data_IF_804556605560
#
_entry.id   IF_804556605560
#
_cell.length_a   1.000
_cell.length_b   1.000
_cell.length_c   1.000
_cell.angle_alpha   90.00
_cell.angle_beta   90.00
_cell.angle_gamma   90.00
#
_symmetry.space_group_name_H-M   'P 1'
#
loop_
_entity.id
_entity.type
_entity.pdbx_description
1 polymer ?
#
# COMPACT_ATOMS: atom_id res chain seq x y z
N UNK A 1 4.59 -6.85 25.17
CA UNK A 1 4.51 -4.97 24.40
C UNK A 1 5.44 -4.27 25.70
N UNK A 2 5.93 -3.52 25.13
CA UNK A 2 7.53 -2.75 25.29
C UNK A 2 6.92 -1.65 26.66
N UNK A 3 5.61 -1.03 26.17
CA UNK A 3 4.84 -0.42 27.73
C UNK A 3 4.12 -1.29 28.11
N UNK A 4 4.62 -0.90 29.74
CA UNK A 4 3.18 -1.52 31.07
C UNK A 4 1.77 -1.46 30.60
N UNK A 5 1.74 -2.39 30.91
CA UNK A 5 -0.06 -2.36 30.66
C UNK A 5 -0.77 -2.73 29.72
N UNK A 6 -0.07 -2.64 28.54
CA UNK A 6 -0.75 -3.06 27.09
C UNK A 6 -1.29 -4.42 26.91
N UNK A 7 -2.21 -4.76 26.26
CA UNK A 7 -2.64 -6.03 26.17
C UNK A 7 -2.51 -6.55 24.66
N UNK A 8 -1.95 -5.19 24.08
CA UNK A 8 -1.58 -5.82 22.50
C UNK A 8 0.03 -4.84 22.11
N UNK A 9 0.49 -5.83 21.26
CA UNK A 9 2.16 -5.46 20.85
C UNK A 9 1.87 -4.02 20.27
N UNK A 10 3.00 -2.96 20.64
CA UNK A 10 3.98 -1.91 19.86
C UNK A 10 4.47 -1.37 19.29
N UNK A 11 4.87 -2.71 18.31
CA UNK A 11 6.13 -3.15 18.03
C UNK A 11 6.04 -4.36 16.98
N UNK A 12 6.02 -4.68 15.68
CA UNK A 12 6.38 -5.54 15.46
C UNK A 12 7.44 -5.76 14.06
N UNK A 13 8.05 -6.84 13.98
CA UNK A 13 8.78 -7.38 12.72
C UNK A 13 8.10 -8.29 12.07
N UNK A 14 7.62 -8.22 10.80
CA UNK A 14 6.98 -9.51 9.71
C UNK A 14 7.86 -9.84 8.70
N UNK A 15 8.28 -10.87 8.86
CA UNK A 15 9.15 -11.64 7.50
C UNK A 15 7.95 -12.14 6.74
N UNK A 16 8.27 -11.75 5.95
CA UNK A 16 6.94 -12.28 4.41
C UNK A 16 7.84 -12.89 3.50
N UNK A 17 7.29 -14.36 3.17
CA UNK A 17 7.44 -14.86 1.83
C UNK A 17 6.01 -15.01 1.21
N UNK A 18 6.43 -13.82 -0.11
CA UNK A 18 5.35 -13.84 -1.08
C UNK A 18 5.51 -14.85 -1.91
N UNK A 19 4.44 -14.56 -3.07
CA UNK A 19 4.16 -15.51 -4.20
C UNK A 19 5.88 -15.49 -5.12
N UNK A 20 6.23 -16.33 -6.02
CA UNK A 20 7.20 -16.49 -7.07
C UNK A 20 8.35 -16.17 -6.21
N UNK A 21 8.30 -16.27 -4.86
CA UNK A 21 9.98 -16.31 -4.40
C UNK A 21 9.77 -14.80 -3.70
N UNK A 22 9.03 -13.57 -3.82
CA UNK A 22 9.45 -12.38 -2.91
C UNK A 22 9.53 -12.45 -1.85
N UNK A 23 10.36 -12.02 -1.50
CA UNK A 23 10.16 -11.50 0.39
C UNK A 23 10.37 -10.37 0.62
N UNK A 24 9.42 -10.12 1.50
CA UNK A 24 9.39 -9.13 2.42
C UNK A 24 9.73 -8.63 3.68
N UNK A 25 9.71 -7.71 4.21
CA UNK A 25 10.04 -7.66 5.63
C UNK A 25 9.09 -6.17 5.77
N UNK A 26 8.29 -6.12 7.32
CA UNK A 26 7.33 -5.33 6.98
C UNK A 26 7.59 -4.79 8.76
N UNK A 27 7.86 -3.52 8.85
CA UNK A 27 8.53 -3.23 10.53
C UNK A 27 6.70 -2.24 10.81
N UNK A 28 6.32 -2.74 11.96
CA UNK A 28 5.00 -1.46 12.32
C UNK A 28 5.43 -1.20 14.05
N UNK A 29 5.30 0.21 14.11
CA UNK A 29 5.64 0.70 15.74
C UNK A 29 4.97 1.67 15.80
N UNK A 30 4.28 1.56 17.18
CA UNK A 30 3.52 3.11 17.67
C UNK A 30 4.85 3.65 18.66
N UNK A 31 5.97 3.52 18.63
CA UNK A 31 6.89 3.50 19.65
C UNK A 31 8.08 4.08 18.86
N UNK A 32 8.04 3.72 17.86
CA UNK A 32 9.70 4.71 16.74
C UNK A 32 9.35 6.00 17.80
N UNK A 33 10.27 5.91 18.43
CA UNK A 33 10.23 8.16 19.17
C UNK A 33 10.74 8.53 17.84
N UNK A 34 10.30 9.70 17.43
CA UNK A 34 10.50 10.81 16.99
C UNK A 34 10.03 10.37 15.56
N UNK A 35 9.15 9.52 14.93
CA UNK A 35 8.74 9.06 13.83
C UNK A 35 7.05 9.54 14.51
N UNK A 36 6.71 10.23 12.74
CA UNK A 36 5.35 10.66 12.77
C UNK A 36 4.24 9.92 12.32
N UNK A 37 4.04 9.82 11.21
CA UNK A 37 3.12 9.15 10.00
C UNK A 37 3.95 8.45 8.94
N UNK A 38 5.49 8.00 9.58
CA UNK A 38 6.46 7.37 8.44
C UNK A 38 6.35 5.74 7.93
N UNK A 39 4.95 5.91 6.93
CA UNK A 39 4.80 4.98 6.09
C UNK A 39 5.55 4.81 4.79
N UNK A 40 6.15 3.97 4.88
CA UNK A 40 7.67 3.85 3.68
C UNK A 40 6.79 2.55 3.20
N UNK A 41 6.92 2.50 1.59
CA UNK A 41 6.89 1.77 0.81
C UNK A 41 8.34 1.50 -0.08
N UNK A 42 9.23 0.33 -0.08
CA UNK A 42 10.25 0.08 -1.07
C UNK A 42 9.92 -1.27 -1.46
N UNK A 43 10.10 -1.29 -3.17
CA UNK A 43 9.74 -2.45 -3.87
C UNK A 43 11.81 -2.51 -4.51
N UNK A 44 12.10 -3.70 -4.76
CA UNK A 44 13.40 -3.92 -5.00
C UNK A 44 13.47 -4.86 -6.08
N UNK A 45 13.32 -4.32 -7.63
CA UNK A 45 13.41 -5.61 -9.02
C UNK A 45 14.74 -5.92 -9.52
N UNK A 46 14.68 -6.37 -10.09
CA UNK A 46 16.30 -6.88 -10.74
C UNK A 46 16.85 -5.23 -11.67
N UNK A 47 16.27 -4.40 -12.14
CA UNK A 47 16.44 -3.64 -13.30
C UNK A 47 16.17 -2.20 -12.27
N UNK A 48 15.53 -1.98 -11.26
CA UNK A 48 15.43 -0.90 -10.29
C UNK A 48 14.85 -0.99 -9.38
N UNK A 49 14.66 0.07 -8.02
CA UNK A 49 14.32 -0.10 -6.86
C UNK A 49 13.38 1.08 -6.96
N UNK A 50 11.84 0.98 -6.62
CA UNK A 50 11.53 2.27 -6.09
C UNK A 50 10.66 2.27 -4.63
N UNK A 51 11.16 3.70 -4.37
CA UNK A 51 10.95 4.39 -3.16
C UNK A 51 10.14 5.40 -2.56
N UNK A 52 8.88 5.22 -2.00
CA UNK A 52 7.54 6.08 -1.84
C UNK A 52 7.75 6.25 -0.35
N UNK A 53 7.13 7.57 0.00
CA UNK A 53 7.10 7.94 1.68
C UNK A 53 5.82 9.05 1.55
N UNK A 54 4.51 8.36 2.77
CA UNK A 54 3.84 9.15 2.87
C UNK A 54 4.07 10.88 3.44
N UNK A 55 5.33 10.71 4.07
CA UNK A 55 5.34 12.42 4.36
C UNK A 55 6.47 12.98 3.37
N UNK A 56 6.30 12.21 2.11
CA UNK A 56 6.89 13.21 1.11
C UNK A 56 5.66 12.51 -0.18
N UNK A 57 4.44 12.59 -0.08
CA UNK A 57 3.81 11.54 -1.07
C UNK A 57 3.77 12.15 -2.63
N UNK A 58 3.87 13.22 -2.78
CA UNK A 58 4.04 14.25 -3.86
C UNK A 58 5.14 13.08 -5.00
N UNK A 59 6.03 12.55 -4.20
CA UNK A 59 7.53 12.17 -4.65
C UNK A 59 7.77 10.45 -5.08
N UNK A 60 7.77 9.61 -6.00
CA UNK A 60 7.91 8.97 -5.94
C UNK A 60 9.51 8.61 -6.60
N UNK A 61 10.30 8.14 -5.88
CA UNK A 61 11.90 7.91 -6.60
C UNK A 61 12.42 6.67 -6.91
N UNK A 62 12.86 6.35 -8.04
CA UNK A 62 13.11 5.43 -8.74
C UNK A 62 14.70 5.37 -9.11
N UNK A 63 15.21 4.20 -8.92
CA UNK A 63 17.16 4.09 -8.65
C UNK A 63 17.18 3.07 -9.69
N UNK A 64 17.80 3.21 -10.41
CA UNK A 64 18.00 2.03 -11.94
C UNK A 64 19.54 1.08 -11.18
N UNK A 65 19.70 0.15 -12.03
CA UNK A 65 20.82 -0.72 -11.88
C UNK A 65 22.23 0.27 -11.58
N UNK A 66 22.37 1.04 -12.53
CA UNK A 66 23.39 1.32 -12.64
C UNK A 66 23.50 2.70 -11.41
N UNK A 67 22.71 2.99 -10.47
CA UNK A 67 22.72 3.52 -9.38
C UNK A 67 22.00 5.43 -9.80
N UNK A 68 21.51 5.61 -11.37
CA UNK A 68 21.02 6.80 -11.41
C UNK A 68 19.52 6.47 -10.88
N UNK A 69 19.48 8.00 -10.05
CA UNK A 69 17.58 8.25 -9.66
C UNK A 69 17.24 9.23 -10.56
N UNK A 70 16.05 8.77 -10.40
CA UNK A 70 14.89 9.77 -11.13
C UNK A 70 13.85 9.66 -10.30
N UNK A 71 12.97 11.03 -9.89
CA UNK A 71 12.23 11.79 -9.24
C UNK A 71 11.02 11.81 -9.79
N UNK A 72 9.68 10.69 -9.91
CA UNK A 72 8.69 10.86 -10.94
C UNK A 72 7.79 11.89 -9.52
N UNK A 73 7.15 13.14 -10.17
CA UNK A 73 6.35 14.12 -9.16
C UNK A 73 4.56 13.32 -9.49
N UNK A 74 4.05 13.43 -8.86
CA UNK A 74 2.41 13.94 -8.81
C UNK A 74 1.78 14.72 -9.71
N UNK A 75 1.46 14.60 -10.68
CA UNK A 75 0.68 15.91 -11.43
C UNK A 75 2.11 15.84 -12.92
N UNK A 76 2.52 14.91 -13.15
CA UNK A 76 3.62 14.33 -14.43
C UNK A 76 3.00 13.15 -15.15
N UNK A 77 3.78 12.69 -15.93
CA UNK A 77 3.26 11.59 -16.70
C UNK A 77 3.91 10.20 -15.59
N UNK A 78 2.91 9.90 -15.25
CA UNK A 78 2.91 8.84 -13.90
C UNK A 78 2.59 7.56 -14.28
N UNK A 79 1.44 7.27 -15.20
CA UNK A 79 0.72 6.70 -15.92
C UNK A 79 -1.20 6.84 -15.70
N UNK A 80 -1.72 5.90 -15.99
CA UNK A 80 -2.94 6.29 -16.10
C UNK A 80 -3.81 6.42 -14.51
N UNK A 81 -3.30 5.70 -13.81
CA UNK A 81 -3.97 4.92 -12.19
C UNK A 81 -3.48 6.61 -11.44
N UNK A 82 -2.23 6.61 -11.98
CA UNK A 82 -2.16 7.95 -10.68
C UNK A 82 -2.40 9.61 -11.38
N UNK A 83 -2.81 9.89 -12.73
CA UNK A 83 -3.04 10.86 -13.20
C UNK A 83 -4.42 10.87 -12.72
N UNK A 84 -5.31 9.48 -13.19
CA UNK A 84 -6.61 9.60 -12.45
C UNK A 84 -6.87 9.91 -11.06
N UNK A 85 -6.02 9.52 -10.34
CA UNK A 85 -5.83 10.01 -8.60
C UNK A 85 -5.42 11.38 -8.54
N UNK A 86 -4.92 12.00 -9.59
CA UNK A 86 -4.58 13.84 -9.00
C UNK A 86 -5.79 14.57 -9.63
N UNK A 87 -5.93 15.38 -8.55
CA UNK A 87 -6.70 16.55 -8.52
C UNK A 87 -6.80 17.61 -9.06
N UNK A 88 -5.73 18.04 -8.38
CA UNK A 88 -4.91 19.51 -8.46
C UNK A 88 -3.82 19.37 -9.48
N UNK A 89 -3.06 20.25 -10.50
CA UNK A 89 -1.88 20.93 -11.12
C UNK A 89 -0.97 20.07 -10.56
N UNK A 90 0.38 19.59 -11.32
CA UNK A 90 1.29 19.27 -10.43
C UNK A 90 1.75 20.27 -9.88
N UNK A 91 2.61 20.52 -8.75
CA UNK A 91 3.42 21.85 -8.18
C UNK A 91 2.18 22.83 -6.89
N UNK A 92 1.07 22.01 -6.58
CA UNK A 92 0.15 22.22 -5.65
C UNK A 92 -0.45 21.14 -4.88
N UNK A 93 -0.10 21.56 -3.67
CA UNK A 93 0.07 20.48 -2.71
C UNK A 93 -1.23 19.62 -2.86
N UNK A 94 -0.96 18.14 -3.02
CA UNK A 94 -2.19 17.11 -2.09
C UNK A 94 -1.28 16.37 -1.19
N UNK A 95 -2.21 15.80 -0.69
CA UNK A 95 -2.17 14.21 0.56
C UNK A 95 -2.91 13.78 1.16
N UNK A 96 -3.31 13.41 2.26
CA UNK A 96 -3.99 12.67 2.72
C UNK A 96 -5.50 13.29 2.67
N UNK A 97 -5.70 14.08 2.63
CA UNK A 97 -7.37 14.40 2.13
C UNK A 97 -7.76 14.35 1.05
N UNK A 98 -7.30 14.28 -0.28
CA UNK A 98 -6.72 14.35 -1.68
C UNK A 98 -7.07 12.35 -2.14
N UNK A 99 -6.46 11.75 -1.09
CA UNK A 99 -5.99 10.23 -1.33
C UNK A 99 -7.44 9.56 -0.51
N UNK A 100 -8.05 9.84 0.20
CA UNK A 100 -9.20 9.35 1.39
C UNK A 100 -10.14 10.22 0.43
N UNK A 101 -9.81 11.37 -0.23
CA UNK A 101 -11.08 11.79 -1.32
C UNK A 101 -11.45 10.84 -2.71
N UNK A 102 -10.35 10.25 -3.23
CA UNK A 102 -10.40 9.24 -4.05
C UNK A 102 -10.90 7.98 -3.42
N UNK A 103 -10.36 7.17 -2.78
CA UNK A 103 -11.11 6.09 -2.07
C UNK A 103 -12.87 6.22 -1.83
N UNK A 104 -13.28 7.49 -1.05
CA UNK A 104 -14.57 7.61 -1.31
C UNK A 104 -15.14 7.73 -3.05
N UNK A 105 -14.66 8.81 -3.82
CA UNK A 105 -15.20 8.99 -4.80
C UNK A 105 -15.38 7.30 -5.55
N UNK A 106 -14.27 6.58 -5.42
CA UNK A 106 -14.63 5.61 -6.15
C UNK A 106 -15.51 4.19 -5.86
N UNK A 107 -15.55 4.48 -4.22
CA UNK A 107 -16.45 3.68 -3.71
C UNK A 107 -17.76 4.09 -4.18
N UNK A 108 -18.04 5.55 -3.94
CA UNK A 108 -19.41 5.90 -4.50
C UNK A 108 -19.64 5.43 -6.23
N UNK A 109 -18.68 5.53 -6.76
CA UNK A 109 -19.09 5.16 -8.34
C UNK A 109 -19.46 3.50 -8.35
N UNK A 110 -19.03 2.84 -7.77
CA UNK A 110 -19.20 1.78 -7.89
C UNK A 110 -20.62 1.24 -7.13
N UNK A 111 -20.86 2.11 -6.10
CA UNK A 111 -22.55 1.60 -5.54
C UNK A 111 -23.26 2.42 -6.27
N UNK A 112 -23.24 3.42 -6.70
CA UNK A 112 -24.07 4.46 -7.95
C UNK A 112 -24.09 3.43 -9.33
N UNK A 113 -23.16 2.28 -9.95
CA UNK A 113 -23.20 1.69 -11.29
C UNK A 113 -22.82 2.68 -12.49
N UNK A 114 -22.31 3.66 -11.35
CA UNK A 114 -21.87 5.07 -12.63
C UNK A 114 -20.03 4.73 -12.55
N UNK A 115 -19.74 4.68 -13.34
CA UNK A 115 -18.21 5.14 -13.39
C UNK A 115 -17.67 6.14 -13.80
N UNK A 116 -17.38 7.15 -13.06
CA UNK A 116 -17.17 8.36 -13.11
C UNK A 116 -15.92 9.09 -14.41
N UNK A 117 -15.49 7.61 -14.99
CA UNK A 117 -14.74 8.09 -16.14
C UNK A 117 -14.99 6.83 -17.20
N UNK A 118 -16.34 6.55 -18.37
CA UNK A 118 -16.53 5.68 -18.87
C UNK A 118 -15.63 4.56 -19.69
N UNK A 119 -15.82 3.33 -18.92
CA UNK A 119 -15.09 2.02 -19.32
C UNK A 119 -13.39 1.54 -18.51
N UNK A 120 -13.70 2.02 -17.24
CA UNK A 120 -12.81 1.76 -15.60
C UNK A 120 -13.24 1.61 -15.04
N UNK A 121 -13.20 0.38 -14.46
CA UNK A 121 -13.66 -0.37 -13.09
C UNK A 121 -12.96 0.30 -12.10
N UNK A 122 -14.30 0.74 -10.88
CA UNK A 122 -13.74 1.19 -9.75
C UNK A 122 -12.60 1.03 -9.05
N UNK A 123 -11.72 1.53 -8.31
CA UNK A 123 -10.50 1.27 -7.97
C UNK A 123 -10.86 1.67 -6.80
N UNK A 124 -11.04 0.82 -5.27
CA UNK A 124 -11.49 1.04 -4.38
C UNK A 124 -11.09 -0.22 -3.68
N UNK A 125 -10.59 -0.62 -2.11
CA UNK A 125 -10.65 -1.47 -1.52
C UNK A 125 -12.41 -2.33 -1.24
N UNK A 126 -12.06 -3.44 -1.66
CA UNK A 126 -13.45 -4.56 -1.09
C UNK A 126 -13.66 -4.38 -0.06
N UNK A 127 -14.56 -6.04 0.08
CA UNK A 127 -15.10 -6.45 1.64
C UNK A 127 -13.75 -7.32 1.84
N UNK A 128 -13.70 -7.97 0.39
CA UNK A 128 -12.57 -9.18 0.19
C UNK A 128 -10.91 -8.84 0.32
N UNK A 129 -10.86 -7.44 0.18
CA UNK A 129 -9.20 -7.12 0.75
C UNK A 129 -9.58 -6.73 2.08
N UNK A 130 -10.20 -6.21 2.51
CA UNK A 130 -10.37 -6.48 4.14
C UNK A 130 -10.58 -7.59 4.79
N UNK A 131 -10.55 -8.72 4.42
CA UNK A 131 -11.35 -10.29 4.61
C UNK A 131 -9.68 -10.46 4.82
N UNK A 132 -9.10 -9.99 3.70
CA UNK A 132 -6.85 -10.55 3.64
C UNK A 132 -6.21 -9.84 4.61
N UNK A 133 -6.81 -8.62 4.74
CA UNK A 133 -6.03 -7.80 5.74
C UNK A 133 -5.95 -8.35 7.46
N UNK A 134 -7.65 -8.63 7.44
CA UNK A 134 -7.77 -9.36 8.66
C UNK A 134 -7.21 -11.08 9.16
N UNK A 135 -7.00 -11.49 7.96
CA UNK A 135 -6.34 -12.76 8.11
C UNK A 135 -4.96 -12.67 8.38
N UNK A 136 -4.18 -11.91 7.45
CA UNK A 136 -2.97 -11.39 7.86
C UNK A 136 -2.68 -10.89 8.96
N UNK A 137 -3.37 -10.28 9.85
CA UNK A 137 -3.18 -9.91 11.09
C UNK A 137 -3.29 -11.06 12.22
N UNK A 138 -4.17 -11.72 12.28
CA UNK A 138 -4.44 -13.36 12.88
C UNK A 138 -3.15 -13.93 12.47
N UNK A 139 -2.43 -14.17 11.38
CA UNK A 139 -1.76 -15.26 10.83
C UNK A 139 -0.25 -14.79 11.50
N UNK A 140 -0.21 -13.17 11.71
CA UNK A 140 0.78 -12.60 12.04
C UNK A 140 1.20 -13.37 13.70
N UNK A 141 -0.33 -12.77 14.32
CA UNK A 141 -0.27 -13.36 15.95
C UNK A 141 0.11 -14.90 15.95
N UNK A 142 -0.82 -15.35 15.25
CA UNK A 142 -0.32 -17.31 15.15
C UNK A 142 0.60 -17.34 15.72
N UNK A 143 1.66 -16.68 13.86
CA UNK A 143 2.77 -16.94 14.00
C UNK A 143 4.05 -16.14 15.30
N UNK A 144 3.59 -15.40 15.89
CA UNK A 144 4.56 -15.16 16.93
C UNK A 144 3.97 -15.93 18.20
N UNK A 145 3.00 -16.58 18.64
CA UNK A 145 2.89 -17.59 19.50
C UNK A 145 3.69 -18.28 18.78
N UNK A 146 3.55 -19.31 18.00
CA UNK A 146 4.28 -20.47 17.98
C UNK A 146 5.34 -20.33 17.30
N UNK A 147 5.92 -18.85 17.26
CA UNK A 147 7.32 -19.23 16.86
C UNK A 147 8.11 -19.74 15.20
N UNK A 148 6.93 -19.78 14.48
CA UNK A 148 7.05 -20.26 13.14
C UNK A 148 6.44 -19.81 12.17
N UNK A 149 6.89 -19.96 10.90
CA UNK A 149 5.35 -19.41 9.91
C UNK A 149 4.42 -20.12 9.40
N UNK A 150 3.97 -19.35 9.60
CA UNK A 150 2.60 -19.67 9.08
C UNK A 150 1.85 -19.46 7.86
N UNK A 151 0.85 -20.34 7.21
CA UNK A 151 0.45 -19.58 5.65
C UNK A 151 -0.91 -18.91 5.62
N UNK A 152 -1.21 -17.98 4.87
CA UNK A 152 -2.44 -17.02 4.86
C UNK A 152 -3.27 -18.17 4.44
N UNK A 153 -4.55 -17.98 4.76
CA UNK A 153 -5.82 -18.73 4.52
C UNK A 153 -6.38 -18.18 3.57
N UNK A 154 -6.56 -16.87 3.60
CA UNK A 154 -7.71 -16.41 2.40
C UNK A 154 -6.15 -16.04 1.56
N UNK A 155 -7.23 -16.71 0.02
CA UNK A 155 -6.49 -15.59 -1.19
C UNK A 155 -7.40 -14.74 -1.88
N UNK A 156 -6.39 -14.18 -2.45
CA UNK A 156 -6.92 -13.12 -3.58
C UNK A 156 -7.53 -13.42 -4.68
N UNK A 157 -8.91 -13.07 -4.08
CA UNK A 157 -9.48 -13.48 -5.43
C UNK A 157 -9.01 -12.52 -6.57
N UNK A 158 -8.79 -13.22 -7.74
CA UNK A 158 -8.33 -12.92 -8.83
C UNK A 158 -9.73 -12.25 -9.54
N UNK A 159 -9.65 -11.09 -9.71
CA UNK A 159 -10.56 -10.56 -10.68
C UNK A 159 -10.16 -10.73 -11.92
N UNK A 160 -10.78 -11.27 -12.80
CA UNK A 160 -10.15 -12.16 -14.33
C UNK A 160 -10.52 -10.82 -14.94
N UNK A 161 -8.95 -10.31 -15.20
CA UNK A 161 -8.26 -9.55 -16.11
C UNK A 161 -9.02 -9.91 -17.80
N UNK A 162 -9.85 -10.62 -17.83
CA UNK A 162 -10.39 -10.65 -19.51
C UNK A 162 -11.60 -9.90 -19.61
N UNK A 163 -11.34 -8.92 -20.16
CA UNK A 163 -11.96 -7.92 -21.01
C UNK A 163 -11.42 -7.25 -22.30
N UNK A 164 -10.43 -7.42 -23.25
CA UNK A 164 -9.31 -6.92 -24.14
C UNK A 164 -10.43 -5.42 -24.13
#
# INVERSE_FOLDING_TARGET
TVVEGRALEDDAVVLLDLEDGVRGVMMVSQIATGERNHILLRVYGADAALHWSQEDPDRLRMVDSGGTETVLFRGGDVGPHATRATRLPGGHPEGFIEAFANIYSEAAAAILGVDPVTGVTPDFPTVQDGALGVDFICRAVESDRDQAWVKMTAERSTKSSERT
#
